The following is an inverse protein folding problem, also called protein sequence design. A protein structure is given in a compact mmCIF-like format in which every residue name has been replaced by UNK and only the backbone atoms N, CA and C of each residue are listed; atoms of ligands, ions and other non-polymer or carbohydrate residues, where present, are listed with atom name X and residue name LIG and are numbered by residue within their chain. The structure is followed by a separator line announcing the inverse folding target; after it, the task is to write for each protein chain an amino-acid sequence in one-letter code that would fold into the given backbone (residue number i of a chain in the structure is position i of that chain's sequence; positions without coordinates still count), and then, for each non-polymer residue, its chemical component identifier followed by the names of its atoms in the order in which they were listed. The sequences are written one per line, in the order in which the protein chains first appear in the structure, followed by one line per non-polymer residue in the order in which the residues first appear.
data_IF_729867341765
#
_entry.id   IF_729867341765
#
_cell.length_a   1.000
_cell.length_b   1.000
_cell.length_c   1.000
_cell.angle_alpha   90.00
_cell.angle_beta   90.00
_cell.angle_gamma   90.00
#
_symmetry.space_group_name_H-M   'P 1'
#
loop_
_entity.id
_entity.type
_entity.pdbx_description
1 polymer ?
#
# COMPACT_ATOMS: atom_id res chain seq x y z
N UNK A 1 2.27 -40.54 0.72
CA UNK A 1 1.18 -39.38 0.28
C UNK A 1 1.78 -38.09 0.66
N UNK A 2 1.83 -37.20 -0.49
CA UNK A 2 2.35 -36.28 -0.74
C UNK A 2 0.93 -35.21 -1.06
N UNK A 3 0.55 -34.92 0.06
CA UNK A 3 -0.37 -33.49 0.23
C UNK A 3 0.12 -32.65 -1.13
N UNK A 4 -0.23 -32.22 -2.04
CA UNK A 4 -0.26 -31.44 -2.90
C UNK A 4 -0.70 -29.79 -2.05
N UNK A 5 0.55 -29.12 -2.48
CA UNK A 5 0.62 -27.84 -1.65
C UNK A 5 -0.76 -26.99 -2.66
N UNK A 6 -2.24 -26.83 -1.54
CA UNK A 6 -2.96 -26.99 -2.69
C UNK A 6 -2.79 -25.26 -3.19
N UNK A 7 -3.25 -25.15 -4.52
CA UNK A 7 -3.56 -23.81 -4.69
C UNK A 7 -4.19 -22.99 -4.22
N UNK A 8 -3.36 -21.46 -4.52
CA UNK A 8 -3.53 -20.31 -3.66
C UNK A 8 -4.40 -19.36 -4.72
N UNK A 9 -6.13 -18.73 -4.60
CA UNK A 9 -6.22 -17.68 -5.00
C UNK A 9 -5.99 -16.27 -3.97
N UNK A 10 -5.52 -15.20 -5.14
CA UNK A 10 -5.50 -13.86 -4.41
C UNK A 10 -6.52 -13.33 -5.35
N UNK A 11 -7.70 -12.24 -4.84
CA UNK A 11 -8.66 -11.34 -5.80
C UNK A 11 -8.26 -9.74 -5.03
N UNK A 12 -8.84 -8.91 -5.35
CA UNK A 12 -9.10 -7.35 -4.86
C UNK A 12 -9.95 -7.35 -3.75
N UNK A 13 -10.11 -6.71 -2.71
CA UNK A 13 -11.66 -6.62 -2.15
C UNK A 13 -12.21 -6.15 -2.67
N UNK A 14 -13.82 -6.60 -2.63
CA UNK A 14 -15.13 -6.52 -3.43
C UNK A 14 -16.22 -5.69 -2.43
N UNK A 15 -16.05 -5.50 -1.42
CA UNK A 15 -16.77 -5.04 -0.88
C UNK A 15 -17.17 -5.06 1.10
N UNK A 16 -18.22 -4.76 1.57
CA UNK A 16 -18.32 -4.99 2.71
C UNK A 16 -18.83 -6.12 3.11
N UNK A 17 -18.43 -7.56 2.27
CA UNK A 17 -19.24 -8.51 2.31
C UNK A 17 -18.04 -9.32 2.79
N UNK A 18 -16.92 -8.76 2.52
CA UNK A 18 -15.26 -9.31 2.67
C UNK A 18 -14.96 -8.61 3.94
N UNK A 19 -15.71 -7.58 4.61
CA UNK A 19 -15.01 -7.05 6.33
C UNK A 19 -15.40 -7.89 7.39
N UNK A 20 -16.32 -8.73 7.74
CA UNK A 20 -16.00 -9.39 8.31
C UNK A 20 -15.01 -10.88 8.77
N UNK A 21 -14.58 -11.16 7.42
CA UNK A 21 -13.99 -11.84 7.22
C UNK A 21 -12.27 -11.93 7.94
N UNK A 22 -12.26 -10.72 6.94
CA UNK A 22 -10.92 -9.55 7.29
C UNK A 22 -10.71 -9.03 8.72
N UNK A 23 -11.54 -8.40 9.01
CA UNK A 23 -11.68 -8.47 10.79
C UNK A 23 -11.44 -9.07 11.55
N UNK A 24 -12.08 -10.70 11.56
CA UNK A 24 -11.85 -11.82 12.12
C UNK A 24 -10.36 -12.23 11.65
N UNK A 25 -9.70 -12.22 10.48
CA UNK A 25 -8.10 -12.56 10.51
C UNK A 25 -7.72 -11.46 10.67
N UNK A 26 -7.23 -10.26 10.60
CA UNK A 26 -6.48 -9.56 11.41
C UNK A 26 -6.57 -9.64 13.03
N UNK A 27 -7.70 -9.26 13.75
CA UNK A 27 -7.48 -9.38 14.71
C UNK A 27 -7.04 -10.56 15.75
N UNK A 28 -7.03 -12.01 15.05
CA UNK A 28 -6.31 -13.40 15.40
C UNK A 28 -5.30 -13.10 15.13
N UNK A 29 -4.32 -12.08 14.50
CA UNK A 29 -3.17 -12.16 14.22
C UNK A 29 -2.36 -11.25 14.40
N UNK A 30 -2.77 -9.78 15.03
CA UNK A 30 -2.13 -8.62 15.10
C UNK A 30 -2.38 -8.21 16.30
N UNK A 31 -1.71 -7.24 16.89
CA UNK A 31 -1.76 -7.40 18.23
C UNK A 31 -2.28 -5.83 18.54
N UNK A 32 -2.29 -5.23 17.92
CA UNK A 32 -3.29 -3.89 17.45
C UNK A 32 -4.83 -3.90 17.39
N UNK A 33 -5.52 -3.33 18.43
CA UNK A 33 -7.29 -3.47 18.85
C UNK A 33 -7.90 -2.60 17.70
N UNK A 34 -7.47 -2.64 16.09
CA UNK A 34 -8.40 -1.84 15.24
C UNK A 34 -9.88 -2.45 15.49
N UNK A 35 -10.56 -0.96 15.31
CA UNK A 35 -11.91 -0.58 15.46
C UNK A 35 -12.41 -0.94 13.60
N UNK A 36 -13.50 -1.16 13.67
CA UNK A 36 -14.34 -1.10 12.21
C UNK A 36 -14.30 -0.04 11.52
N UNK A 37 -14.44 1.36 11.97
CA UNK A 37 -14.24 2.34 11.28
C UNK A 37 -12.97 2.20 10.77
N UNK A 38 -12.14 2.06 11.56
CA UNK A 38 -10.85 1.42 10.59
C UNK A 38 -10.63 1.05 9.71
N UNK A 39 -10.93 -0.22 9.44
CA UNK A 39 -11.41 -1.47 8.24
C UNK A 39 -11.94 -0.11 7.34
N UNK A 40 -13.20 -0.01 7.51
CA UNK A 40 -13.70 1.17 6.50
C UNK A 40 -13.10 2.05 5.88
N UNK A 41 -12.31 2.56 6.69
CA UNK A 41 -11.30 4.13 6.04
C UNK A 41 -10.22 3.49 5.51
N UNK A 42 -9.58 2.23 4.97
CA UNK A 42 -8.53 1.95 4.12
C UNK A 42 -9.56 1.03 2.92
N UNK A 43 -10.26 0.70 3.31
CA UNK A 43 -11.20 -0.03 2.44
C UNK A 43 -12.45 0.57 1.42
N UNK A 44 -12.60 1.73 2.04
CA UNK A 44 -13.76 2.86 0.71
C UNK A 44 -12.95 3.59 -0.04
N UNK A 45 -11.83 4.04 0.90
CA UNK A 45 -11.19 4.94 0.00
C UNK A 45 -9.54 4.08 -0.86
N UNK A 46 -9.27 3.10 -0.50
CA UNK A 46 -8.25 2.52 -1.40
C UNK A 46 -8.60 0.97 -1.65
N UNK A 47 -10.06 0.27 -2.15
CA UNK A 47 -10.23 -1.13 -2.48
C UNK A 47 -9.40 -1.57 -2.93
N UNK A 48 -9.20 -1.58 -3.95
CA UNK A 48 -8.47 -1.60 -5.42
C UNK A 48 -6.77 -2.02 -4.94
N UNK A 49 -6.16 -1.19 -3.75
CA UNK A 49 -4.95 -1.43 -2.91
C UNK A 49 -5.14 -2.89 -2.15
N UNK A 50 -6.53 -3.25 -1.74
CA UNK A 50 -6.29 -4.64 -0.82
C UNK A 50 -7.07 -5.53 -1.39
N UNK A 51 -5.71 -6.93 -1.03
CA UNK A 51 -6.25 -8.02 -1.68
C UNK A 51 -6.49 -9.30 -0.52
N UNK A 52 -6.69 -10.27 -0.72
CA UNK A 52 -7.22 -11.45 -0.53
C UNK A 52 -6.51 -12.74 -0.78
N UNK A 53 -6.46 -13.79 0.38
CA UNK A 53 -6.11 -15.07 -0.15
C UNK A 53 -6.70 -16.08 -0.03
N UNK A 54 -7.35 -17.07 -0.69
CA UNK A 54 -8.11 -17.85 -0.74
C UNK A 54 -7.67 -19.65 -0.93
N UNK A 55 -7.77 -20.45 -0.05
CA UNK A 55 -7.94 -21.85 -0.92
C UNK A 55 -8.61 -22.03 -1.84
N UNK A 56 -8.08 -22.72 -3.09
CA UNK A 56 -7.90 -22.92 -4.71
C UNK A 56 -9.44 -24.10 -4.18
N UNK A 57 -9.13 -25.01 -3.59
CA UNK A 57 -10.24 -25.81 -3.07
C UNK A 57 -11.52 -25.07 -2.26
N UNK A 58 -12.49 -25.46 -3.42
CA UNK A 58 -14.05 -24.54 -3.14
C UNK A 58 -14.74 -24.82 -1.61
N UNK A 59 -13.96 -25.41 -0.83
CA UNK A 59 -14.78 -25.81 0.54
C UNK A 59 -14.82 -24.88 1.30
N UNK A 60 -13.88 -23.80 1.50
CA UNK A 60 -13.66 -22.63 2.47
C UNK A 60 -14.14 -21.65 1.47
N UNK A 61 -15.14 -20.74 1.95
CA UNK A 61 -15.25 -19.18 1.55
C UNK A 61 -14.34 -18.04 2.50
N UNK A 62 -13.68 -18.47 3.31
CA UNK A 62 -12.88 -17.82 4.32
C UNK A 62 -11.29 -17.41 3.54
N UNK A 63 -11.03 -16.07 3.91
CA UNK A 63 -9.73 -15.81 3.36
C UNK A 63 -8.54 -16.42 4.37
N UNK A 64 -7.49 -16.86 3.53
CA UNK A 64 -6.54 -17.38 4.83
C UNK A 64 -4.80 -16.52 4.98
N UNK A 65 -5.39 -15.16 4.36
CA UNK A 65 -4.71 -13.98 4.00
C UNK A 65 -5.35 -12.53 4.00
N UNK A 66 -4.76 -11.73 3.94
CA UNK A 66 -5.24 -10.40 3.53
C UNK A 66 -4.47 -9.37 3.54
N UNK A 67 -4.03 -8.33 2.64
CA UNK A 67 -3.58 -6.83 3.28
C UNK A 67 -4.31 -6.05 2.71
N UNK A 68 -4.02 -4.89 3.31
CA UNK A 68 -4.70 -3.66 4.03
C UNK A 68 -3.99 -2.79 3.46
N UNK A 69 -3.90 -1.66 2.30
CA UNK A 69 -3.16 -0.68 2.19
C UNK A 69 -3.65 0.63 1.81
N UNK A 70 -2.98 1.80 1.96
CA UNK A 70 -3.84 2.96 1.35
C UNK A 70 -2.54 3.96 0.57
N UNK A 71 -2.80 4.65 -0.15
CA UNK A 71 -1.82 5.98 -0.22
C UNK A 71 -2.03 7.08 -0.56
N UNK A 72 -1.36 8.20 -0.15
CA UNK A 72 -1.63 9.78 0.00
C UNK A 72 -0.30 10.49 -0.39
N UNK A 73 -0.74 12.05 -1.17
CA UNK A 73 0.41 12.82 -1.75
C UNK A 73 1.47 12.99 -0.37
N UNK A 74 2.63 12.60 -0.23
CA UNK A 74 3.45 13.47 0.73
C UNK A 74 4.08 14.43 0.47
N UNK A 75 4.20 15.75 1.29
CA UNK A 75 4.64 17.42 0.60
C UNK A 75 4.46 17.68 -0.77
N UNK A 76 3.00 17.04 -1.37
CA UNK A 76 2.72 17.43 -2.63
C UNK A 76 3.04 16.97 -4.08
N UNK A 77 3.76 16.54 -3.73
CA UNK A 77 4.92 16.08 -4.64
C UNK A 77 5.25 14.20 -5.27
N UNK A 78 5.10 13.84 -3.77
CA UNK A 78 5.22 12.42 -3.97
C UNK A 78 3.91 11.55 -3.53
N UNK A 79 3.26 10.57 -4.72
CA UNK A 79 2.51 9.42 -4.14
C UNK A 79 3.64 8.33 -3.21
N UNK A 80 2.76 8.17 -2.25
CA UNK A 80 3.39 7.34 -1.29
C UNK A 80 2.76 6.12 -0.74
N UNK A 81 2.97 4.86 -1.04
CA UNK A 81 1.64 4.08 -0.63
C UNK A 81 2.36 3.87 1.00
N UNK A 82 1.54 3.31 1.67
CA UNK A 82 1.27 2.50 2.91
C UNK A 82 0.44 1.41 2.81
N UNK A 83 1.43 0.21 3.21
CA UNK A 83 0.75 -1.12 3.96
C UNK A 83 0.42 -1.09 5.22
N UNK A 84 -0.79 -0.82 5.74
CA UNK A 84 -1.46 -0.99 6.88
C UNK A 84 -1.64 -2.12 7.80
N UNK A 85 -2.08 -3.52 7.32
CA UNK A 85 -2.67 -4.29 7.17
C UNK A 85 -1.97 -5.47 7.05
N UNK A 86 -0.94 -6.57 7.67
CA UNK A 86 -0.97 -7.93 6.33
C UNK A 86 -0.98 -8.91 7.52
N UNK A 87 -2.12 -10.14 7.17
CA UNK A 87 -2.46 -11.15 8.16
C UNK A 87 -2.33 -12.52 7.54
N UNK A 88 -1.91 -12.92 7.96
CA UNK A 88 -1.80 -14.36 6.90
C UNK A 88 -2.18 -15.52 8.64
N UNK A 89 -3.43 -16.36 8.04
CA UNK A 89 -3.69 -17.51 9.16
C UNK A 89 -1.81 -18.00 9.22
N UNK A 90 -1.97 -18.82 10.71
CA UNK A 90 -0.83 -19.62 11.31
C UNK A 90 -0.70 -20.72 10.52
N UNK A 91 -1.98 -21.19 10.51
CA UNK A 91 -1.98 -22.91 9.90
C UNK A 91 -1.46 -23.04 8.26
N UNK A 92 -1.76 -21.53 7.59
CA UNK A 92 -1.21 -21.22 6.19
C UNK A 92 0.18 -20.51 5.83
N UNK A 93 0.94 -19.99 7.06
CA UNK A 93 2.47 -19.31 6.71
C UNK A 93 2.89 -20.35 6.34
N UNK A 94 4.94 -20.08 5.68
CA UNK A 94 5.58 -20.50 4.99
C UNK A 94 5.48 -20.96 4.22
N UNK A 95 4.31 -21.13 3.33
CA UNK A 95 3.82 -20.62 2.06
C UNK A 95 3.99 -19.82 0.77
N UNK A 96 4.10 -18.96 1.24
CA UNK A 96 4.58 -17.65 -0.01
C UNK A 96 3.51 -16.46 0.38
N UNK A 97 2.23 -17.04 0.59
CA UNK A 97 1.13 -16.36 0.96
C UNK A 97 1.25 -14.79 0.84
N UNK A 98 2.05 -14.33 2.24
CA UNK A 98 2.66 -13.21 2.80
C UNK A 98 3.01 -12.26 1.71
N UNK A 99 4.15 -12.64 0.99
CA UNK A 99 5.30 -12.22 0.02
C UNK A 99 4.11 -11.68 -1.46
N UNK A 100 3.15 -13.10 -1.55
CA UNK A 100 2.47 -12.82 -3.04
C UNK A 100 1.60 -11.36 -2.66
N UNK A 101 0.70 -11.41 -1.74
CA UNK A 101 -0.18 -10.34 -1.05
C UNK A 101 0.51 -9.23 -1.32
N UNK A 102 2.12 -8.84 -0.82
CA UNK A 102 2.50 -7.81 -0.55
C UNK A 102 3.25 -7.28 -2.26
N UNK A 103 3.56 -8.30 -2.82
CA UNK A 103 4.00 -8.16 -4.19
C UNK A 103 2.78 -7.30 -5.19
N UNK A 104 1.29 -8.36 -5.06
CA UNK A 104 0.34 -7.84 -5.23
C UNK A 104 -0.22 -6.19 -5.17
N UNK A 105 0.20 -5.87 -4.66
CA UNK A 105 0.14 -4.58 -3.87
C UNK A 105 0.90 -3.90 -4.34
N UNK A 106 2.11 -4.34 -4.26
CA UNK A 106 3.20 -3.05 -4.67
C UNK A 106 2.85 -3.09 -6.28
N UNK A 107 2.58 -3.68 -7.35
CA UNK A 107 2.17 -3.62 -8.49
C UNK A 107 0.63 -2.86 -8.40
N UNK A 108 -0.01 -2.80 -7.89
CA UNK A 108 -1.24 -2.15 -7.86
C UNK A 108 -0.67 -0.66 -7.26
N UNK A 109 0.00 -0.53 -6.00
CA UNK A 109 0.47 0.92 -6.45
C UNK A 109 1.09 1.52 -7.21
N UNK A 110 2.16 0.54 -7.68
CA UNK A 110 2.85 1.10 -9.18
C UNK A 110 1.78 1.45 -10.16
N UNK A 111 0.90 1.13 -10.52
CA UNK A 111 -0.08 0.95 -11.57
C UNK A 111 -0.57 2.87 -11.19
N UNK A 112 -0.49 3.14 -9.89
CA UNK A 112 -1.37 4.46 -8.86
C UNK A 112 -0.28 5.78 -9.33
N UNK A 113 0.90 4.99 -9.89
CA UNK A 113 1.70 6.03 -9.91
C UNK A 113 2.87 6.34 -8.41
N UNK A 114 2.68 5.65 -7.45
CA UNK A 114 3.64 5.68 -6.52
C UNK A 114 4.52 5.43 -6.78
N UNK A 115 5.64 6.26 -5.66
CA UNK A 115 7.00 6.37 -6.01
C UNK A 115 7.97 5.57 -4.31
N UNK A 116 6.91 5.62 -3.42
CA UNK A 116 7.70 4.94 -2.68
C UNK A 116 6.62 4.07 -1.51
N UNK A 117 7.04 3.13 -1.00
CA UNK A 117 5.79 2.76 -0.01
C UNK A 117 6.63 1.96 0.93
N UNK A 118 5.81 2.89 2.22
CA UNK A 118 6.34 2.40 3.40
C UNK A 118 5.33 1.73 4.77
N UNK A 119 5.96 1.11 5.94
CA UNK A 119 5.54 0.28 6.65
C UNK A 119 5.98 0.36 8.11
N UNK A 120 5.69 0.67 8.96
CA UNK A 120 5.73 0.29 9.93
C UNK A 120 5.88 -1.42 10.95
N UNK A 121 6.97 -2.24 11.55
CA UNK A 121 6.48 -3.20 12.14
C UNK A 121 7.29 -3.18 13.07
N UNK A 122 6.50 -4.16 14.50
CA UNK A 122 7.58 -4.22 15.73
C UNK A 122 8.74 -4.60 15.73
N UNK A 123 10.07 -4.00 16.65
CA UNK A 123 10.81 -4.28 16.26
C UNK A 123 11.91 -6.13 16.24
N UNK A 124 11.21 -6.70 17.20
CA UNK A 124 11.26 -7.78 17.65
C UNK A 124 10.38 -8.68 16.61
N UNK A 125 9.67 -8.21 15.58
CA UNK A 125 8.83 -9.18 14.97
C UNK A 125 9.98 -9.76 14.03
N UNK A 126 11.06 -10.79 13.64
CA UNK A 126 12.15 -10.95 12.78
C UNK A 126 11.50 -11.57 11.36
N UNK A 127 9.91 -12.49 11.50
CA UNK A 127 9.52 -12.40 10.81
C UNK A 127 9.05 -11.83 9.33
N UNK A 128 8.29 -10.68 10.03
CA UNK A 128 7.61 -9.59 9.23
C UNK A 128 8.85 -9.23 8.71
N UNK A 129 10.20 -8.53 9.42
CA UNK A 129 11.74 -7.95 9.16
C UNK A 129 12.14 -8.46 8.16
N UNK A 130 12.34 -10.09 7.96
CA UNK A 130 12.86 -10.90 6.95
C UNK A 130 11.82 -11.08 5.78
N UNK A 131 10.57 -11.10 5.74
CA UNK A 131 9.68 -11.01 4.70
C UNK A 131 9.76 -9.46 3.86
N UNK A 132 9.90 -8.65 4.32
CA UNK A 132 10.01 -7.34 4.07
C UNK A 132 11.40 -6.98 3.32
N UNK A 133 12.28 -7.33 4.05
CA UNK A 133 13.73 -7.20 3.56
C UNK A 133 14.23 -7.87 2.20
N UNK A 134 13.52 -9.01 2.26
CA UNK A 134 13.17 -10.18 0.87
C UNK A 134 12.71 -9.70 -0.08
N UNK A 135 11.79 -8.68 -0.02
CA UNK A 135 10.82 -7.76 -1.07
C UNK A 135 11.55 -6.32 -1.12
N UNK A 136 12.71 -6.29 -0.88
CA UNK A 136 13.36 -4.83 -0.93
C UNK A 136 13.10 -3.41 -0.64
N UNK A 137 12.73 -3.89 0.97
CA UNK A 137 12.46 -3.05 1.69
C UNK A 137 13.83 -2.65 2.28
N UNK A 138 14.03 -1.83 2.95
CA UNK A 138 15.45 -0.87 3.93
C UNK A 138 14.58 -0.49 5.24
N UNK A 139 14.68 -0.86 5.89
CA UNK A 139 15.11 -0.17 7.64
C UNK A 139 15.19 1.30 7.09
N UNK A 140 14.14 2.18 7.23
CA UNK A 140 14.37 3.86 7.20
C UNK A 140 14.48 3.82 8.92
N UNK A 141 14.29 3.86 9.89
CA UNK A 141 14.42 4.78 11.32
C UNK A 141 13.89 3.76 12.14
N UNK A 142 13.77 3.76 13.73
CA UNK A 142 13.26 3.20 14.89
C UNK A 142 12.67 4.13 15.43
N UNK A 143 11.55 3.55 15.60
CA UNK A 143 10.30 4.59 16.13
C UNK A 143 10.01 3.77 17.70
N UNK A 144 10.37 5.07 18.47
CA UNK A 144 9.93 4.40 19.98
C UNK A 144 9.07 4.51 20.41
N UNK A 145 8.65 3.36 21.33
CA UNK A 145 7.41 3.34 22.20
C UNK A 145 5.93 3.29 21.18
N UNK A 146 6.48 3.48 19.62
CA UNK A 146 5.32 3.14 18.86
C UNK A 146 3.91 2.42 19.00
N UNK A 147 3.87 1.81 19.28
CA UNK A 147 2.73 0.49 19.41
C UNK A 147 2.17 0.84 20.84
N UNK A 148 0.84 0.94 20.79
CA UNK A 148 0.17 0.88 22.13
C UNK A 148 0.65 -0.29 23.42
N UNK A 149 1.06 -1.23 22.99
CA UNK A 149 2.18 -1.89 24.32
C UNK A 149 3.63 -1.21 24.58
N UNK A 150 3.66 -0.15 23.94
CA UNK A 150 4.93 0.54 24.35
C UNK A 150 6.18 -0.14 23.74
N UNK A 151 6.30 -1.36 22.29
CA UNK A 151 7.15 -1.74 21.87
C UNK A 151 7.30 -0.96 21.15
N UNK A 152 8.32 -0.48 20.31
CA UNK A 152 9.31 0.05 19.09
C UNK A 152 9.01 -0.35 17.81
N UNK A 153 8.88 0.38 16.81
CA UNK A 153 8.94 -0.11 15.88
C UNK A 153 10.12 0.58 14.69
N UNK A 154 10.18 -0.58 13.57
CA UNK A 154 10.84 -0.04 12.42
C UNK A 154 10.29 0.23 11.75
N UNK A 155 10.16 1.31 10.91
CA UNK A 155 9.70 1.59 9.63
C UNK A 155 11.17 1.14 8.62
N UNK A 156 10.25 0.44 7.91
CA UNK A 156 10.84 0.19 6.32
C UNK A 156 9.86 0.93 5.22
N UNK A 157 10.66 1.11 4.26
CA UNK A 157 10.60 2.20 2.73
C UNK A 157 10.98 1.10 1.64
N UNK A 158 10.32 0.90 0.67
CA UNK A 158 10.81 0.54 -0.78
C UNK A 158 10.26 1.37 -1.83
N UNK A 159 11.45 1.48 -2.28
CA UNK A 159 11.29 2.75 -3.56
C UNK A 159 10.85 2.07 -5.07
N UNK A 160 9.79 2.82 -5.18
CA UNK A 160 9.29 1.72 -6.44
C UNK A 160 9.76 2.94 -7.75
N UNK A 161 10.36 1.97 -8.60
CA UNK A 161 11.51 2.65 -9.52
C UNK A 161 10.74 3.08 -10.62
N UNK A 162 10.21 4.23 -11.31
CA UNK A 162 9.51 4.87 -12.53
C UNK A 162 9.42 3.52 -13.46
N UNK A 163 8.19 3.68 -13.96
CA UNK A 163 7.83 2.37 -15.11
C UNK A 163 8.68 3.43 -16.71
N UNK A 164 10.07 2.60 -16.80
CA UNK A 164 10.92 2.94 -18.24
C UNK A 164 9.48 3.13 -19.47
N UNK A 165 9.44 4.12 -19.73
CA UNK A 165 8.60 4.08 -21.30
C UNK A 165 9.82 3.69 -22.33
N UNK A 166 9.74 2.61 -22.76
CA UNK A 166 10.75 2.27 -23.67
C UNK A 166 10.47 3.09 -24.64
N UNK A 167 11.28 4.49 -24.84
CA UNK A 167 10.78 5.46 -25.93
C UNK A 167 12.38 5.14 -26.91
N UNK A 168 12.76 4.09 -27.40
CA UNK A 168 13.90 3.75 -28.35
C UNK A 168 13.48 4.20 -29.30
N UNK A 169 13.14 5.67 -29.59
CA UNK A 169 13.22 6.35 -31.17
C UNK A 169 14.87 6.43 -31.77
N UNK A 170 15.29 5.90 -32.51
CA UNK A 170 16.21 5.92 -33.28
C UNK A 170 15.87 7.35 -33.94
N UNK A 171 16.48 8.26 -33.79
CA UNK A 171 16.51 9.67 -34.37
C UNK A 171 18.12 9.87 -35.54
N UNK A 172 18.21 8.87 -36.26
CA UNK A 172 19.33 9.74 -36.99
C UNK A 172 18.42 10.75 -38.27
N UNK A 173 19.32 12.00 -38.06
CA UNK A 173 19.67 13.20 -39.15
C UNK A 173 18.36 12.75 -40.43
N UNK A 174 18.05 14.57 -40.38
CA UNK A 174 18.84 15.19 -41.97
C UNK A 174 18.21 16.78 -41.29
N UNK A 175 18.65 17.76 -41.48
CA UNK A 175 18.64 18.88 -41.86
C UNK A 175 17.70 19.26 -42.82
N UNK A 176 16.51 20.18 -42.74
CA UNK A 176 16.71 21.00 -43.50
C UNK A 176 15.55 22.23 -42.92
N UNK A 177 15.54 23.69 -43.50
CA UNK A 177 15.60 25.06 -43.25
C UNK A 177 13.75 24.91 -43.84
N UNK A 178 13.06 25.92 -43.43
CA UNK A 178 11.93 26.75 -44.01
C UNK A 178 11.10 26.95 -43.00
N UNK A 179 10.42 28.05 -43.08
CA UNK A 179 9.77 29.24 -42.62
C UNK A 179 8.41 28.99 -42.63
N UNK A 180 7.90 29.73 -41.39
CA UNK A 180 6.41 30.55 -41.80
C UNK A 180 5.48 30.26 -40.93
N UNK A 181 4.47 31.03 -40.35
CA UNK A 181 3.75 31.78 -39.77
C UNK A 181 1.89 30.73 -39.71
N UNK A 182 1.60 31.19 -38.51
CA UNK A 182 0.06 31.11 -38.72
C UNK A 182 -0.76 30.21 -37.65
N UNK A 183 -0.61 31.02 -36.16
CA UNK A 183 -2.10 30.77 -35.99
C UNK A 183 -3.17 29.60 -35.74
N UNK A 184 -3.40 29.25 -34.16
CA UNK A 184 -5.28 29.63 -34.01
C UNK A 184 -5.56 27.90 -32.95
N UNK A 185 -6.07 28.68 -31.41
CA UNK A 185 -7.13 28.00 -30.48
C UNK A 185 -6.80 26.76 -30.22
N UNK A 186 -5.62 26.61 -29.12
CA UNK A 186 -6.07 25.87 -28.18
C UNK A 186 -7.25 25.80 -27.33
N UNK A 187 -8.21 24.90 -27.53
CA UNK A 187 -9.71 24.83 -26.26
C UNK A 187 -8.77 24.18 -24.97
N UNK A 188 -8.92 25.26 -24.19
CA UNK A 188 -8.74 25.08 -22.70
C UNK A 188 -10.32 24.11 -22.36
N UNK A 189 -9.93 22.77 -22.11
CA UNK A 189 -11.21 22.34 -21.31
C UNK A 189 -10.71 22.51 -19.60
N UNK A 190 -11.34 23.64 -19.30
CA UNK A 190 -11.39 23.74 -17.59
C UNK A 190 -12.21 22.61 -17.28
N UNK A 191 -11.30 21.57 -16.47
CA UNK A 191 -12.08 20.60 -15.54
C UNK A 191 -12.76 21.48 -14.39
N UNK A 192 -14.36 20.74 -14.05
CA UNK A 192 -14.77 21.38 -13.34
C UNK A 192 -13.92 21.16 -11.15
N UNK A 193 -13.56 21.77 -10.91
CA UNK A 193 -13.32 21.93 -9.72
C UNK A 193 -14.51 21.07 -8.48
N UNK A 194 -13.80 19.96 -8.26
CA UNK A 194 -14.68 19.40 -7.33
C UNK A 194 -14.91 19.99 -5.76
N UNK A 195 -16.28 20.46 -5.55
CA UNK A 195 -16.35 21.03 -4.04
C UNK A 195 -15.64 19.81 -2.88
N UNK A 196 -14.33 19.79 -2.33
CA UNK A 196 -14.12 19.56 -0.89
C UNK A 196 -15.59 19.60 -0.24
N UNK A 197 -16.29 18.21 -0.08
CA UNK A 197 -16.74 18.03 0.96
C UNK A 197 -16.11 17.78 2.28
N UNK A 198 -16.13 18.94 3.20
CA UNK A 198 -15.57 19.26 4.50
C UNK A 198 -16.51 18.01 5.26
N UNK A 199 -16.13 16.78 5.29
CA UNK A 199 -16.67 15.50 6.48
C UNK A 199 -16.54 15.77 7.95
N UNK A 200 -17.70 16.39 8.54
CA UNK A 200 -18.16 17.01 9.86
C UNK A 200 -17.66 16.25 11.26
N UNK A 201 -16.51 14.73 11.18
CA UNK A 201 -15.77 13.96 11.90
C UNK A 201 -15.03 14.33 11.69
N UNK A 202 -13.75 14.57 12.43
CA UNK A 202 -12.75 14.74 12.92
C UNK A 202 -12.51 13.22 13.54
N UNK A 203 -12.08 11.98 12.53
CA UNK A 203 -12.11 11.04 13.35
C UNK A 203 -10.39 11.25 13.53
N UNK A 204 -9.72 11.02 14.36
CA UNK A 204 -8.64 10.59 14.96
C UNK A 204 -9.01 9.17 14.91
N UNK A 205 -8.28 8.60 13.73
CA UNK A 205 -7.73 7.23 13.51
C UNK A 205 -6.48 6.87 14.72
N UNK A 206 -6.44 5.86 15.45
CA UNK A 206 -5.41 5.40 16.39
C UNK A 206 -4.28 5.44 15.39
N UNK A 207 -4.05 6.31 14.01
CA UNK A 207 -2.54 5.70 13.23
C UNK A 207 -1.67 6.64 14.43
N UNK A 208 -0.83 6.12 15.06
CA UNK A 208 0.30 7.45 15.86
C UNK A 208 1.01 7.66 14.50
N UNK A 209 1.00 9.05 14.55
CA UNK A 209 2.28 9.65 13.70
C UNK A 209 1.64 9.90 12.34
N UNK A 210 1.28 11.74 12.50
CA UNK A 210 1.31 11.70 10.97
C UNK A 210 2.74 12.37 10.92
N UNK A 211 3.30 12.37 9.68
CA UNK A 211 4.64 12.67 9.33
C UNK A 211 4.55 14.36 9.10
N UNK A 212 3.69 15.26 9.49
CA UNK A 212 4.08 16.94 9.67
C UNK A 212 4.64 17.06 10.61
N UNK A 213 5.30 16.56 11.27
CA UNK A 213 5.89 17.19 12.82
C UNK A 213 7.52 16.63 12.96
N UNK A 214 7.97 16.31 12.18
CA UNK A 214 9.13 16.05 12.18
C UNK A 214 10.59 16.95 11.64
N UNK A 215 9.51 17.69 11.39
CA UNK A 215 10.81 19.35 10.97
C UNK A 215 11.17 20.19 11.90
N UNK A 216 11.03 20.33 13.40
CA UNK A 216 11.34 21.04 14.51
C UNK A 216 12.01 20.76 15.74
N UNK A 217 13.36 19.75 15.10
CA UNK A 217 14.19 19.93 16.56
C UNK A 217 15.84 19.89 15.82
N UNK A 218 16.04 20.79 14.86
CA UNK A 218 17.51 21.15 14.72
C UNK A 218 17.57 22.84 15.12
N UNK A 219 17.96 22.94 16.01
CA UNK A 219 17.83 24.26 16.45
C UNK A 219 18.18 24.88 17.94
N UNK A 220 19.20 23.98 18.83
CA UNK A 220 19.65 24.90 20.15
C UNK A 220 21.00 23.90 20.59
#
# INVERSE_FOLDING_TARGET
MSMGAGEIMYRQYIGESDLPHIMALVQSELSEPYVIYTFRYFLHQWPHLSFLAYPADASSSEPIGVIVCKQSLHRGNCNRGYIAMLSVDKKWRKRGIASSLVRNSIEAMKLDGVSEIYLETEYDNHAALSLYESLGFIREKRLYRFYLNGKDAFRLVHVVPPSSSSSDSDDSSSIAAGSDSASSNSLVVKQPMGMRRQSPYRFHPVIPYSDDEDDEVSGR
#
